data_IF_930016929425
#
_entry.id   IF_930016929425
#
_cell.length_a   1.000
_cell.length_b   1.000
_cell.length_c   1.000
_cell.angle_alpha   90.00
_cell.angle_beta   90.00
_cell.angle_gamma   90.00
#
_symmetry.space_group_name_H-M   'P 1'
#
loop_
_entity.id
_entity.type
_entity.pdbx_description
1 polymer ?
#
# COMPACT_ATOMS: atom_id res chain seq x y z
N UNK A 1 -10.17 -11.74 -10.61
CA UNK A 1 -10.50 -10.05 -10.64
C UNK A 1 -9.63 -9.73 -9.59
N UNK A 2 -8.96 -8.52 -10.23
CA UNK A 2 -7.19 -8.47 -9.35
C UNK A 2 -7.55 -7.86 -8.15
N UNK A 3 -7.97 -7.41 -7.18
CA UNK A 3 -7.92 -6.52 -5.74
C UNK A 3 -6.81 -5.14 -5.90
N UNK A 4 -7.26 -4.23 -5.85
CA UNK A 4 -6.39 -3.06 -5.65
C UNK A 4 -6.23 -2.73 -4.09
N UNK A 5 -5.24 -2.66 -3.79
CA UNK A 5 -4.33 -2.19 -2.43
C UNK A 5 -4.51 -0.69 -2.13
N UNK A 6 -4.17 -0.17 -1.29
CA UNK A 6 -3.41 1.31 -1.07
C UNK A 6 -2.61 1.36 0.65
N UNK A 7 -1.62 1.23 0.36
CA UNK A 7 -0.76 1.48 2.00
C UNK A 7 0.59 3.22 2.37
N UNK A 8 -0.13 3.27 3.24
CA UNK A 8 0.51 4.41 3.65
C UNK A 8 -0.15 5.31 4.89
N UNK A 9 0.07 6.33 4.91
CA UNK A 9 -0.36 6.97 6.34
C UNK A 9 -1.49 7.26 6.34
N UNK A 10 -2.25 7.18 7.48
CA UNK A 10 -3.56 7.21 7.96
C UNK A 10 -4.62 7.86 7.35
N UNK A 11 -4.17 9.57 7.53
CA UNK A 11 -4.94 10.20 6.88
C UNK A 11 -4.84 10.37 5.11
N UNK A 12 -4.14 9.81 4.36
CA UNK A 12 -3.87 9.74 3.15
C UNK A 12 -4.68 8.45 2.71
N UNK A 13 -4.55 7.51 3.57
CA UNK A 13 -5.27 6.08 2.98
C UNK A 13 -6.73 5.98 3.21
N UNK A 14 -7.46 6.93 4.23
CA UNK A 14 -8.81 6.49 5.14
C UNK A 14 -9.80 6.78 3.85
N UNK A 15 -9.14 7.76 3.31
CA UNK A 15 -10.42 8.11 1.77
C UNK A 15 -10.94 6.79 1.16
N UNK A 16 -9.58 5.79 1.06
CA UNK A 16 -9.74 4.85 -0.27
C UNK A 16 -10.94 3.74 -0.53
N UNK A 17 -11.16 3.45 1.45
CA UNK A 17 -12.09 2.53 1.54
C UNK A 17 -13.04 2.70 1.14
N UNK A 18 -13.60 3.78 0.91
CA UNK A 18 -14.94 4.47 0.15
C UNK A 18 -15.41 4.22 -1.21
N UNK A 19 -14.09 4.35 -2.15
CA UNK A 19 -14.10 3.42 -3.10
C UNK A 19 -13.95 2.27 -3.62
N UNK A 20 -13.79 1.11 -2.74
CA UNK A 20 -13.69 -0.62 -2.48
C UNK A 20 -12.47 -0.87 -2.46
N UNK A 21 -11.40 0.18 -2.61
CA UNK A 21 -9.91 -0.17 -2.25
C UNK A 21 -10.01 -0.77 -0.70
N UNK A 22 -8.97 -1.71 -0.70
CA UNK A 22 -8.09 -2.29 0.71
C UNK A 22 -7.19 -1.18 1.15
N UNK A 23 -7.59 -0.29 1.83
CA UNK A 23 -6.70 0.10 2.76
C UNK A 23 -6.18 0.14 4.06
N UNK A 24 -4.53 0.23 4.01
CA UNK A 24 -3.91 -0.20 4.87
C UNK A 24 -3.32 0.82 5.46
N UNK A 25 -3.52 0.94 6.44
CA UNK A 25 -2.71 2.31 7.17
C UNK A 25 -1.50 2.13 7.99
N UNK A 26 -0.74 2.70 7.35
CA UNK A 26 1.08 2.57 7.86
C UNK A 26 1.81 4.02 8.03
N UNK A 27 1.75 4.51 9.53
CA UNK A 27 1.92 5.72 9.73
C UNK A 27 3.59 5.61 9.64
N UNK A 28 4.66 4.64 10.05
CA UNK A 28 5.93 4.51 9.96
C UNK A 28 6.42 3.09 9.04
N UNK A 29 7.86 3.61 8.63
CA UNK A 29 8.61 2.23 7.73
C UNK A 29 8.33 0.36 8.40
N UNK A 30 8.11 0.64 9.35
CA UNK A 30 7.96 -0.63 10.03
C UNK A 30 6.55 -1.55 9.78
N UNK A 31 5.82 -0.49 10.30
CA UNK A 31 4.36 -0.50 9.56
C UNK A 31 4.35 -0.81 8.31
N UNK A 32 4.99 -0.01 7.38
CA UNK A 32 4.88 -0.45 5.91
C UNK A 32 5.14 -1.61 5.02
N UNK A 33 5.98 -2.11 6.13
CA UNK A 33 6.95 -3.40 5.51
C UNK A 33 6.07 -4.71 6.18
N UNK A 34 5.22 -4.68 7.62
CA UNK A 34 4.23 -5.16 8.22
C UNK A 34 3.17 -5.54 7.04
N UNK A 35 2.48 -4.04 6.81
CA UNK A 35 1.15 -4.08 6.41
C UNK A 35 2.14 -4.80 4.79
N UNK A 36 2.62 -4.33 3.99
CA UNK A 36 3.07 -5.16 2.38
C UNK A 36 3.15 -6.56 2.77
N UNK A 37 3.93 -6.80 3.70
CA UNK A 37 4.06 -8.71 3.91
C UNK A 37 2.84 -9.24 4.30
N UNK A 38 2.13 -8.46 5.04
CA UNK A 38 0.81 -8.97 5.32
C UNK A 38 -0.49 -8.71 3.48
N UNK A 39 -0.37 -8.50 2.60
CA UNK A 39 -1.13 -7.73 2.15
C UNK A 39 -1.58 -9.62 1.22
N UNK A 40 -2.95 -9.68 0.83
CA UNK A 40 -3.49 -10.70 0.53
C UNK A 40 -2.79 -11.29 -0.84
N UNK A 41 -2.77 -12.47 -1.35
CA UNK A 41 -2.36 -12.71 -2.49
C UNK A 41 -3.04 -12.73 -3.93
N UNK A 42 -4.40 -11.95 -3.63
CA UNK A 42 -5.09 -11.30 -4.85
C UNK A 42 -5.08 -10.00 -4.78
N UNK A 43 -4.29 -9.01 -4.42
CA UNK A 43 -4.05 -7.97 -4.36
C UNK A 43 -3.14 -7.96 -5.54
N UNK A 44 -3.49 -7.23 -6.78
CA UNK A 44 -2.15 -7.58 -8.12
C UNK A 44 -1.90 -5.55 -8.44
N UNK A 45 -2.57 -4.86 -7.66
CA UNK A 45 -1.71 -3.73 -7.62
C UNK A 45 -1.37 -2.93 -6.48
N UNK A 46 -0.83 -2.12 -5.83
CA UNK A 46 -0.41 -1.81 -4.65
C UNK A 46 -0.39 -0.20 -4.84
N UNK A 47 -1.53 1.07 -4.32
CA UNK A 47 -1.07 2.35 -4.56
C UNK A 47 -0.29 2.89 -2.68
N UNK A 48 0.83 3.33 -3.20
CA UNK A 48 1.88 3.64 -2.12
C UNK A 48 1.53 5.01 -2.11
N UNK A 49 1.98 5.71 -0.78
CA UNK A 49 2.11 7.26 -0.67
C UNK A 49 3.73 7.15 -0.96
N UNK A 50 4.34 8.51 -1.11
CA UNK A 50 5.61 8.75 -1.32
C UNK A 50 6.77 8.08 0.03
N UNK A 51 6.31 8.57 1.14
CA UNK A 51 6.67 7.53 2.34
C UNK A 51 6.88 5.91 1.92
N UNK A 52 5.63 5.20 1.94
CA UNK A 52 5.67 4.27 2.33
C UNK A 52 6.69 3.36 1.00
N UNK A 53 6.33 4.44 -0.56
CA UNK A 53 7.30 3.79 -1.41
C UNK A 53 9.14 3.97 -0.99
N UNK A 54 9.36 4.87 -0.15
CA UNK A 54 10.37 4.98 0.22
C UNK A 54 10.75 3.93 1.64
N UNK A 55 10.04 3.38 2.23
CA UNK A 55 10.39 2.75 3.53
C UNK A 55 10.29 1.10 2.64
N UNK A 56 9.70 0.86 1.62
CA UNK A 56 10.05 -0.27 0.61
C UNK A 56 10.93 -1.15 -0.22
N UNK A 57 11.14 0.23 -0.58
CA UNK A 57 12.69 0.56 -2.04
C UNK A 57 12.65 -0.51 -2.84
N UNK A 58 13.64 -1.17 -2.71
CA UNK A 58 13.55 -2.23 -4.12
C UNK A 58 13.10 -3.82 -3.95
N UNK A 59 12.22 -3.71 -2.67
CA UNK A 59 10.73 -4.56 -1.98
C UNK A 59 9.64 -4.64 -2.93
N UNK A 60 9.85 -3.70 -3.24
CA UNK A 60 8.64 -3.34 -4.01
C UNK A 60 8.17 -3.96 -5.46
N UNK A 61 9.57 -4.55 -5.43
CA UNK A 61 9.43 -5.44 -7.23
C UNK A 61 8.49 -6.74 -7.49
N UNK A 62 8.09 -6.99 -6.26
CA UNK A 62 7.28 -8.58 -6.21
C UNK A 62 5.92 -8.33 -6.81
N UNK A 63 4.90 -6.83 -7.26
CA UNK A 63 4.08 -6.71 -6.95
C UNK A 63 4.23 -5.25 -8.45
N UNK A 64 2.89 -5.53 -8.75
CA UNK A 64 2.80 -3.89 -9.41
C UNK A 64 2.38 -2.87 -8.29
N UNK A 65 3.28 -1.59 -8.61
CA UNK A 65 3.07 -0.34 -8.06
C UNK A 65 3.30 0.75 -8.29
N UNK A 66 2.34 1.37 -7.96
CA UNK A 66 2.21 2.69 -8.13
C UNK A 66 2.39 4.12 -7.02
N UNK A 67 2.94 4.92 -7.05
CA UNK A 67 3.46 5.91 -5.86
C UNK A 67 2.44 6.95 -6.37
N UNK A 68 1.60 7.14 -5.32
CA UNK A 68 0.70 8.41 -5.62
C UNK A 68 1.46 9.51 -5.28
N UNK A 69 1.37 11.09 -5.76
CA UNK A 69 2.09 12.18 -6.13
C UNK A 69 2.45 12.47 -4.78
#
# INVERSE_FOLDING_TARGET
>A
MGQIAVLGEFVQVRGWATAGLLAVAADDAEQVRAGWAALPTDVDLVLLTPNAARALGETADARLVAVLP
#
